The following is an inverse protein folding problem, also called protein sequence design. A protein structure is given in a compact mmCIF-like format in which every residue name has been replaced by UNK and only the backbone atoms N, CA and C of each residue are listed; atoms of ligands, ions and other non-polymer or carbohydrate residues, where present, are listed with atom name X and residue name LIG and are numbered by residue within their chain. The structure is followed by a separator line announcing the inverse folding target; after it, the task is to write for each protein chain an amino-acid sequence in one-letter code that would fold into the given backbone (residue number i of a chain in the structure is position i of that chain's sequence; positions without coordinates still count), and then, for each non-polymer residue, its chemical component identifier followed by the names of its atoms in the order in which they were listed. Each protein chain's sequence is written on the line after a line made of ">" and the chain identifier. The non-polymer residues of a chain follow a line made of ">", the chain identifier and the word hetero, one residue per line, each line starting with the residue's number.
data_IF_024739811448
#
_entry.id   IF_024739811448
#
_cell.length_a   1.000
_cell.length_b   1.000
_cell.length_c   1.000
_cell.angle_alpha   90.00
_cell.angle_beta   90.00
_cell.angle_gamma   90.00
#
_symmetry.space_group_name_H-M   'P 1'
#
loop_
_entity.id
_entity.type
_entity.pdbx_description
1 polymer ?
#
# COMPACT_ATOMS: atom_id res chain seq x y z
N UNK A 1 -26.15 -62.85 25.41
CA UNK A 1 -26.22 -61.15 25.25
C UNK A 1 -24.62 -60.61 24.00
N UNK A 2 -25.38 -59.96 23.42
CA UNK A 2 -24.64 -59.24 21.99
C UNK A 2 -24.47 -57.95 22.43
N UNK A 3 -23.28 -57.24 22.20
CA UNK A 3 -23.25 -56.20 22.82
C UNK A 3 -23.13 -55.06 21.49
N UNK A 4 -24.00 -54.38 21.11
CA UNK A 4 -24.15 -53.28 20.03
C UNK A 4 -23.26 -51.92 20.17
N UNK A 5 -22.15 -52.03 19.62
CA UNK A 5 -21.57 -50.73 19.95
C UNK A 5 -21.57 -49.56 18.58
N UNK A 6 -22.43 -48.85 19.09
CA UNK A 6 -23.01 -47.49 18.88
C UNK A 6 -21.52 -46.57 18.51
N UNK A 7 -21.29 -46.73 17.24
CA UNK A 7 -20.03 -45.70 17.07
C UNK A 7 -21.01 -44.09 16.61
N UNK A 8 -20.31 -43.88 17.77
CA UNK A 8 -20.97 -41.92 17.24
C UNK A 8 -19.49 -40.89 16.18
N UNK A 9 -19.91 -40.82 15.16
CA UNK A 9 -19.12 -40.22 14.68
C UNK A 9 -19.56 -38.56 14.96
N UNK A 10 -19.00 -37.81 16.08
CA UNK A 10 -19.18 -36.46 15.88
C UNK A 10 -18.25 -35.90 14.89
N UNK A 11 -18.86 -35.44 14.06
CA UNK A 11 -18.47 -34.65 12.76
C UNK A 11 -18.08 -33.29 13.92
N UNK A 12 -16.75 -33.18 14.01
CA UNK A 12 -16.33 -31.56 14.83
C UNK A 12 -15.65 -31.42 13.66
N UNK A 13 -16.91 -30.61 12.73
CA UNK A 13 -16.77 -29.85 11.82
C UNK A 13 -16.25 -28.47 12.72
N UNK A 14 -14.86 -27.90 12.65
CA UNK A 14 -14.48 -27.13 12.67
C UNK A 14 -15.01 -25.58 11.97
N UNK A 15 -15.98 -24.74 12.48
CA UNK A 15 -16.45 -23.55 11.85
C UNK A 15 -14.80 -22.98 11.99
N UNK A 16 -14.12 -23.01 11.16
CA UNK A 16 -12.97 -21.86 10.81
C UNK A 16 -13.97 -20.65 10.65
N UNK A 17 -13.84 -19.62 11.66
CA UNK A 17 -14.65 -18.20 11.46
C UNK A 17 -13.84 -18.08 9.67
N UNK A 18 -15.06 -17.87 8.90
CA UNK A 18 -15.01 -17.36 7.36
C UNK A 18 -13.29 -16.34 7.71
N UNK A 19 -12.62 -16.07 7.51
CA UNK A 19 -11.24 -15.11 7.64
C UNK A 19 -11.10 -14.37 6.50
N UNK A 20 -12.04 -13.01 6.74
CA UNK A 20 -11.78 -11.97 5.34
C UNK A 20 -10.87 -11.72 4.74
N UNK A 21 -10.41 -11.48 3.69
CA UNK A 21 -9.56 -10.94 2.83
C UNK A 21 -9.36 -8.87 3.40
N UNK A 22 -8.60 -8.81 3.82
CA UNK A 22 -8.35 -7.13 4.19
C UNK A 22 -6.96 -6.78 3.34
N UNK A 23 -7.08 -5.73 2.13
CA UNK A 23 -5.85 -5.53 1.17
C UNK A 23 -5.83 -4.01 1.13
N UNK A 24 -4.90 -3.29 1.02
CA UNK A 24 -4.24 -1.94 1.14
C UNK A 24 -3.91 -2.10 -0.80
N UNK A 25 -3.89 -0.98 -0.94
CA UNK A 25 -3.64 -0.05 -2.36
C UNK A 25 -3.00 0.82 -2.00
N UNK A 26 -1.69 0.99 -2.01
CA UNK A 26 -1.28 2.34 -0.77
C UNK A 26 -1.02 3.24 -1.39
N UNK A 27 -1.51 3.00 -2.72
CA UNK A 27 -1.23 4.54 -3.94
C UNK A 27 -2.51 4.33 -5.04
N UNK A 28 -3.70 5.05 -5.61
CA UNK A 28 -3.87 5.06 -6.68
C UNK A 28 -4.25 6.48 -7.27
N UNK A 29 -4.00 6.48 -8.52
CA UNK A 29 -4.50 8.29 -8.68
C UNK A 29 -5.34 8.84 -9.41
N UNK A 30 -5.72 9.69 -9.50
CA UNK A 30 -6.97 9.85 -10.19
C UNK A 30 -6.69 11.97 -10.16
N UNK A 31 -5.88 12.30 -11.08
CA UNK A 31 -5.79 13.69 -11.95
C UNK A 31 -5.52 13.80 -13.53
N UNK A 32 -5.11 14.90 -13.72
CA UNK A 32 -5.66 15.41 -15.27
C UNK A 32 -4.41 14.69 -16.18
N UNK A 33 -3.65 14.39 -15.86
CA UNK A 33 -2.23 13.53 -16.48
C UNK A 33 -2.52 11.59 -16.05
N UNK A 34 -2.97 11.44 -15.04
CA UNK A 34 -3.26 9.89 -14.27
C UNK A 34 -4.44 9.10 -14.13
N UNK A 35 -5.28 8.27 -14.62
CA UNK A 35 -6.06 7.36 -13.88
C UNK A 35 -5.33 6.29 -13.76
N UNK A 36 -5.94 5.80 -12.16
CA UNK A 36 -5.44 4.28 -12.46
C UNK A 36 -6.95 3.03 -12.52
N UNK A 37 -6.71 2.26 -12.94
CA UNK A 37 -7.38 1.33 -13.20
C UNK A 37 -7.58 0.32 -12.28
N UNK A 38 -8.12 0.25 -11.10
CA UNK A 38 -8.29 -0.82 -10.12
C UNK A 38 -9.02 -2.43 -10.65
N UNK A 39 -7.90 -3.16 -9.74
CA UNK A 39 -8.53 -4.41 -10.38
C UNK A 39 -8.67 -5.49 -9.02
N UNK A 40 -9.43 -6.32 -8.62
CA UNK A 40 -9.45 -7.04 -8.02
C UNK A 40 -10.11 -8.59 -8.70
N UNK A 41 -9.64 -9.34 -8.14
CA UNK A 41 -9.57 -11.01 -8.75
C UNK A 41 -10.14 -11.84 -7.48
N UNK A 42 -11.37 -12.74 -7.34
CA UNK A 42 -11.63 -13.14 -6.79
C UNK A 42 -11.30 -14.96 -7.07
N UNK A 43 -10.06 -15.67 -6.63
CA UNK A 43 -9.69 -16.85 -7.21
C UNK A 43 -10.27 -17.90 -6.97
N UNK A 44 -11.40 -17.97 -5.62
CA UNK A 44 -12.29 -18.50 -5.26
C UNK A 44 -13.07 -19.39 -5.50
N UNK A 45 -13.49 -20.56 -4.97
CA UNK A 45 -15.69 -21.28 -5.78
C UNK A 45 -16.53 -20.11 -4.97
N UNK A 46 -16.30 -19.80 -4.44
CA UNK A 46 -17.87 -19.01 -3.94
C UNK A 46 -17.40 -17.42 -3.87
N UNK A 47 -18.86 -16.65 -4.18
CA UNK A 47 -19.06 -15.05 -4.17
C UNK A 47 -18.37 -14.64 -2.97
N UNK A 48 -17.47 -13.40 -3.46
CA UNK A 48 -16.99 -12.79 -2.54
C UNK A 48 -17.87 -11.20 -2.63
N UNK A 49 -18.57 -10.78 -1.25
CA UNK A 49 -18.86 -9.63 -0.90
C UNK A 49 -17.94 -8.85 -0.68
N UNK A 50 -17.58 -7.21 -1.29
CA UNK A 50 -16.68 -6.58 -1.18
C UNK A 50 -16.92 -5.18 -0.96
N UNK A 51 -16.05 -4.63 0.27
CA UNK A 51 -16.11 -3.53 -0.12
C UNK A 51 -14.33 -2.34 -0.37
N UNK A 52 -14.90 -1.64 -1.52
CA UNK A 52 -13.82 -0.61 -1.34
C UNK A 52 -13.65 0.53 -0.84
N UNK A 53 -12.99 1.16 0.40
CA UNK A 53 -13.45 2.38 0.83
C UNK A 53 -11.57 3.66 0.45
N UNK A 54 -11.76 4.24 0.01
CA UNK A 54 -10.78 5.62 -0.62
C UNK A 54 -10.88 6.18 0.55
N UNK A 55 -9.64 6.64 0.58
CA UNK A 55 -9.09 8.04 1.48
C UNK A 55 -7.81 9.20 1.36
N UNK A 56 -8.19 10.03 0.88
CA UNK A 56 -6.94 10.67 -0.04
C UNK A 56 -6.03 11.16 1.31
N UNK A 57 -5.10 12.08 0.91
CA UNK A 57 -4.32 12.89 1.89
C UNK A 57 -5.31 13.91 2.41
N UNK A 58 -5.79 14.58 1.92
CA UNK A 58 -6.91 15.48 2.15
C UNK A 58 -8.31 15.41 3.14
N UNK A 59 -8.47 14.17 3.35
CA UNK A 59 -9.23 13.08 4.03
C UNK A 59 -10.23 13.15 3.42
N UNK A 60 -10.45 13.47 2.19
CA UNK A 60 -11.62 13.12 1.22
C UNK A 60 -11.34 11.57 1.15
N UNK A 61 -13.09 10.55 1.62
CA UNK A 61 -13.06 9.10 1.14
C UNK A 61 -14.37 9.20 0.33
N UNK A 62 -14.22 7.64 -0.07
CA UNK A 62 -15.34 7.34 -0.78
C UNK A 62 -15.68 5.64 -0.76
N UNK A 63 -16.72 5.34 -0.66
CA UNK A 63 -17.13 3.86 -0.31
C UNK A 63 -17.45 3.15 -1.41
N UNK A 64 -17.50 2.13 -2.07
CA UNK A 64 -18.16 1.46 -3.12
C UNK A 64 -18.16 -0.36 -2.56
N UNK A 65 -19.11 -0.85 -3.07
CA UNK A 65 -19.79 -2.15 -2.42
C UNK A 65 -20.17 -3.27 -3.44
N UNK A 66 -20.01 -4.14 -3.81
CA UNK A 66 -20.02 -5.08 -4.84
C UNK A 66 -19.68 -6.25 -4.68
N UNK A 67 -20.29 -6.93 -5.27
CA UNK A 67 -19.66 -8.62 -5.25
C UNK A 67 -19.24 -9.32 -6.51
N UNK A 68 -18.23 -10.12 -6.14
CA UNK A 68 -17.27 -10.77 -7.43
C UNK A 68 -17.55 -12.26 -7.12
N UNK A 69 -17.74 -12.89 -8.21
CA UNK A 69 -18.59 -13.67 -8.93
C UNK A 69 -17.69 -14.83 -8.69
N UNK A 70 -17.08 -16.40 -8.18
CA UNK A 70 -16.22 -17.03 -8.22
C UNK A 70 -15.59 -16.92 -9.53
N UNK A 71 -14.34 -17.31 -9.27
CA UNK A 71 -13.23 -16.88 -10.45
C UNK A 71 -13.24 -15.82 -11.31
N UNK A 72 -13.88 -14.75 -10.71
CA UNK A 72 -14.29 -13.82 -11.55
C UNK A 72 -13.62 -12.53 -11.27
N UNK A 73 -13.69 -10.89 -11.57
CA UNK A 73 -13.06 -10.00 -11.66
C UNK A 73 -13.71 -8.82 -11.42
N UNK A 74 -13.38 -8.08 -10.77
CA UNK A 74 -14.08 -6.58 -10.78
C UNK A 74 -12.63 -5.99 -11.68
N UNK A 75 -12.76 -4.80 -12.43
CA UNK A 75 -12.06 -4.07 -13.40
C UNK A 75 -12.71 -2.68 -13.77
N UNK A 76 -12.51 -1.41 -12.61
CA UNK A 76 -13.02 -0.43 -13.06
C UNK A 76 -12.23 0.53 -12.82
N UNK A 77 -12.20 2.11 -13.60
CA UNK A 77 -10.91 3.45 -13.41
C UNK A 77 -11.94 3.76 -11.93
N UNK A 78 -11.20 4.77 -11.27
CA UNK A 78 -11.22 5.14 -10.12
C UNK A 78 -12.57 6.70 -9.79
N UNK A 79 -12.61 6.63 -10.95
CA UNK A 79 -13.67 7.37 -11.17
C UNK A 79 -15.33 6.57 -11.57
N UNK A 80 -14.86 5.58 -11.74
CA UNK A 80 -16.51 4.85 -11.88
C UNK A 80 -16.40 4.26 -10.53
N UNK A 81 -15.47 3.79 -9.72
CA UNK A 81 -15.33 3.64 -8.23
C UNK A 81 -16.27 4.84 -7.76
N UNK A 82 -15.55 6.09 -7.11
CA UNK A 82 -16.14 7.18 -6.85
C UNK A 82 -15.85 8.10 -7.63
N UNK A 83 -17.19 8.30 -7.98
CA UNK A 83 -17.84 9.62 -8.92
C UNK A 83 -17.82 10.80 -8.40
N UNK A 84 -18.10 10.79 -7.13
CA UNK A 84 -18.01 12.23 -6.15
C UNK A 84 -16.60 12.27 -5.80
N UNK A 85 -15.21 11.78 -5.75
CA UNK A 85 -14.33 12.11 -5.69
C UNK A 85 -13.69 13.02 -6.80
N UNK A 86 -13.12 14.40 -6.38
CA UNK A 86 -12.60 14.72 -7.37
C UNK A 86 -11.40 14.49 -8.15
N UNK A 87 -11.18 14.92 -9.12
CA UNK A 87 -9.47 15.36 -9.73
C UNK A 87 -8.68 15.55 -8.15
N UNK A 88 -7.62 15.04 -7.94
CA UNK A 88 -6.88 15.22 -6.91
C UNK A 88 -5.23 14.57 -6.57
N UNK A 89 -4.74 14.57 -5.78
CA UNK A 89 -3.74 13.84 -5.00
C UNK A 89 -4.51 12.61 -5.12
N UNK A 90 -3.25 11.92 -5.17
CA UNK A 90 -3.43 10.28 -4.75
C UNK A 90 -4.26 9.73 -3.67
N UNK A 91 -5.11 8.52 -3.63
CA UNK A 91 -5.24 7.93 -2.54
C UNK A 91 -5.18 6.42 -2.17
N UNK A 92 -5.62 5.79 -0.93
CA UNK A 92 -5.29 4.62 -0.84
C UNK A 92 -6.55 4.05 -0.80
N UNK A 93 -6.91 2.74 -1.09
CA UNK A 93 -7.83 2.05 -1.35
C UNK A 93 -7.97 1.24 -0.60
N UNK A 94 -8.13 0.87 1.02
CA UNK A 94 -8.59 -0.67 2.02
C UNK A 94 -9.82 -1.82 0.78
N UNK A 95 -9.47 -2.33 0.55
CA UNK A 95 -9.95 -3.60 -0.06
C UNK A 95 -10.60 -4.51 1.42
N UNK A 96 -11.82 -4.89 1.82
CA UNK A 96 -12.85 -5.65 2.50
C UNK A 96 -13.31 -6.65 2.37
N UNK A 97 -13.43 -8.01 2.25
CA UNK A 97 -14.08 -9.02 1.76
C UNK A 97 -15.01 -9.96 2.90
N UNK A 98 -15.78 -10.43 2.58
CA UNK A 98 -16.34 -11.89 2.90
C UNK A 98 -15.39 -13.27 2.90
N UNK A 99 -15.01 -13.17 1.90
CA UNK A 99 -13.80 -14.31 1.50
C UNK A 99 -12.40 -13.40 1.44
N UNK A 100 -11.49 -14.36 2.39
CA UNK A 100 -9.79 -14.94 1.87
C UNK A 100 -9.58 -15.08 0.82
N UNK A 101 -8.30 -14.94 0.33
CA UNK A 101 -7.43 -15.03 -1.09
C UNK A 101 -7.69 -14.03 -1.87
N UNK A 102 -8.33 -12.52 -1.72
CA UNK A 102 -8.84 -12.27 -3.32
C UNK A 102 -6.82 -11.22 -3.13
N UNK A 103 -7.29 -10.98 -4.55
CA UNK A 103 -6.24 -10.56 -4.95
C UNK A 103 -6.36 -9.10 -5.51
N UNK A 104 -5.79 -8.04 -5.11
CA UNK A 104 -5.80 -6.08 -5.82
C UNK A 104 -4.76 -5.84 -6.12
N UNK A 105 -5.33 -4.92 -6.74
CA UNK A 105 -3.89 -4.47 -7.86
C UNK A 105 -4.63 -3.02 -8.60
N UNK A 106 -3.31 -2.47 -8.92
CA UNK A 106 -3.87 -1.39 -10.19
C UNK A 106 -3.14 -0.91 -11.09
N UNK A 107 -3.41 -0.54 -12.34
CA UNK A 107 -2.67 0.15 -13.20
C UNK A 107 -2.85 1.45 -13.73
N UNK A 108 -1.79 1.95 -13.14
CA UNK A 108 -2.08 3.50 -14.27
C UNK A 108 -2.18 3.86 -15.28
N UNK A 109 -3.00 3.85 -16.02
CA UNK A 109 -3.09 5.05 -17.60
C UNK A 109 -2.81 6.16 -17.17
N UNK A 110 -1.55 6.19 -17.64
CA UNK A 110 -1.20 7.71 -18.65
C UNK A 110 -1.57 8.39 -19.54
N UNK A 111 -2.63 9.56 -18.96
CA UNK A 111 -3.20 10.01 -20.54
C UNK A 111 -2.76 10.82 -21.17
N UNK A 112 -1.86 11.66 -20.62
CA UNK A 112 -0.69 12.73 -21.68
C UNK A 112 0.52 12.09 -21.89
N UNK A 113 1.04 10.91 -21.95
CA UNK A 113 2.48 9.84 -22.27
C UNK A 113 2.67 10.07 -23.43
N UNK A 114 3.93 10.67 -24.11
CA UNK A 114 4.70 10.73 -25.18
C UNK A 114 4.72 8.99 -25.62
N UNK A 115 5.55 8.29 -24.40
CA UNK A 115 5.18 6.73 -25.16
C UNK A 115 4.03 5.72 -25.16
N UNK A 116 2.72 6.66 -25.57
CA UNK A 116 1.37 5.84 -25.52
C UNK A 116 0.87 5.21 -24.89
N UNK A 117 1.81 4.20 -23.84
CA UNK A 117 1.20 4.17 -22.63
C UNK A 117 2.55 3.47 -21.59
N UNK A 118 2.57 4.35 -20.67
CA UNK A 118 3.62 4.05 -19.57
C UNK A 118 3.19 3.55 -18.39
N UNK A 119 2.14 2.10 -18.29
CA UNK A 119 1.15 1.17 -17.55
C UNK A 119 2.10 0.86 -16.19
N UNK A 120 2.64 1.98 -15.12
CA UNK A 120 2.69 1.36 -13.57
C UNK A 120 1.86 0.61 -13.15
N UNK A 121 2.50 -0.24 -12.84
CA UNK A 121 0.88 -1.57 -12.10
C UNK A 121 1.80 -1.31 -10.77
N UNK A 122 0.55 -1.71 -9.83
CA UNK A 122 0.81 -1.84 -8.03
C UNK A 122 0.17 -3.51 -7.85
N UNK A 123 0.50 -4.24 -6.47
CA UNK A 123 -0.24 -4.89 -5.96
C UNK A 123 -0.79 -4.41 -4.56
N UNK A 124 -1.64 -4.85 -4.27
CA UNK A 124 -2.49 -4.95 -3.19
C UNK A 124 -1.77 -5.71 -1.88
N UNK A 125 -1.46 -4.83 -0.98
CA UNK A 125 -0.57 -5.44 0.09
C UNK A 125 -1.74 -5.81 1.32
N UNK A 126 -0.97 -7.04 2.42
CA UNK A 126 -2.34 -7.23 3.04
C UNK A 126 -2.39 -6.78 4.19
N UNK A 127 -3.29 -6.30 5.27
CA UNK A 127 -3.54 -5.62 6.27
C UNK A 127 -3.28 -6.55 7.38
N UNK A 128 -3.40 -7.74 7.48
CA UNK A 128 -3.38 -8.63 8.61
C UNK A 128 -1.82 -9.17 8.56
N UNK A 129 -0.76 -8.43 7.59
CA UNK A 129 0.48 -8.86 8.11
C UNK A 129 0.37 -9.36 9.58
N UNK A 130 0.81 -10.76 10.46
CA UNK A 130 0.70 -11.07 11.56
C UNK A 130 2.62 -10.25 12.24
N UNK A 131 2.28 -9.78 12.91
CA UNK A 131 3.78 -8.70 13.66
C UNK A 131 4.41 -10.26 14.05
N UNK A 132 5.26 -10.69 13.76
CA UNK A 132 6.08 -11.29 13.72
C UNK A 132 7.35 -10.20 14.14
N UNK A 133 7.19 -9.11 15.37
CA UNK A 133 7.82 -8.29 16.06
C UNK A 133 8.85 -7.38 15.78
N UNK A 134 8.55 -6.99 14.57
CA UNK A 134 9.55 -6.01 13.92
C UNK A 134 9.19 -5.68 12.37
N UNK A 135 8.78 -6.84 11.67
CA UNK A 135 8.24 -6.88 9.91
C UNK A 135 7.39 -6.20 9.71
N UNK A 136 6.85 -5.21 10.23
CA UNK A 136 5.63 -4.39 10.19
C UNK A 136 5.47 -3.07 10.28
N UNK A 137 6.86 -2.65 11.08
CA UNK A 137 7.51 -1.24 11.93
C UNK A 137 7.90 -0.45 11.06
N UNK A 138 8.60 -1.22 10.04
CA UNK A 138 9.37 -0.29 8.83
C UNK A 138 9.52 -0.88 7.66
N UNK A 139 9.09 -0.13 6.79
CA UNK A 139 9.13 0.12 5.10
C UNK A 139 10.26 0.23 4.52
N UNK A 140 11.01 -0.55 4.10
CA UNK A 140 11.85 0.15 2.87
C UNK A 140 11.62 0.31 1.86
N UNK A 141 12.24 1.65 1.30
CA UNK A 141 11.98 1.70 -0.49
C UNK A 141 13.19 1.64 -0.91
N UNK A 142 13.46 0.84 -2.00
CA UNK A 142 14.87 0.12 -1.82
C UNK A 142 15.93 1.13 -2.70
N UNK A 143 15.04 2.30 -3.68
CA UNK A 143 16.06 2.87 -4.59
C UNK A 143 14.58 4.50 -5.04
N UNK A 144 15.30 5.55 -4.83
CA UNK A 144 14.49 6.81 -4.66
C UNK A 144 15.66 7.84 -5.60
N UNK A 145 15.59 7.80 -6.76
CA UNK A 145 16.09 8.52 -7.70
C UNK A 145 16.07 10.23 -7.39
N UNK A 146 17.29 10.92 -7.35
CA UNK A 146 17.22 12.34 -6.71
C UNK A 146 17.70 13.24 -7.95
N UNK A 147 18.33 12.80 -9.37
CA UNK A 147 19.70 12.86 -10.37
C UNK A 147 18.54 13.86 -11.15
N UNK A 148 19.14 14.59 -12.25
CA UNK A 148 18.43 15.47 -13.41
C UNK A 148 18.13 14.09 -14.05
N UNK A 149 17.01 14.51 -14.14
CA UNK A 149 16.08 13.49 -15.35
C UNK A 149 15.33 12.29 -14.48
N UNK A 150 15.01 12.30 -13.30
CA UNK A 150 14.37 11.44 -12.74
C UNK A 150 14.16 12.15 -11.45
N UNK A 151 12.58 11.77 -10.97
CA UNK A 151 12.70 11.98 -9.54
C UNK A 151 11.44 10.90 -9.06
N UNK A 152 11.64 10.81 -8.00
CA UNK A 152 11.22 9.85 -6.83
C UNK A 152 9.87 10.11 -5.76
N UNK A 153 8.75 9.66 -5.71
CA UNK A 153 8.61 9.66 -4.66
C UNK A 153 7.68 8.50 -3.88
N UNK A 154 8.04 8.61 -2.42
CA UNK A 154 7.98 7.56 -1.76
C UNK A 154 6.50 7.56 -1.06
N UNK A 155 5.71 6.49 -1.38
CA UNK A 155 4.83 6.81 -0.91
C UNK A 155 4.17 5.87 1.11
N UNK A 156 3.56 6.27 1.72
CA UNK A 156 3.59 5.50 3.02
C UNK A 156 2.24 5.90 3.52
N UNK A 157 1.49 4.69 4.05
CA UNK A 157 0.73 4.47 4.78
C UNK A 157 0.72 4.10 6.51
N UNK A 158 0.45 4.30 7.01
CA UNK A 158 -0.38 3.81 8.76
C UNK A 158 -1.50 3.14 8.29
N UNK A 159 -1.10 1.74 8.54
CA UNK A 159 -2.23 0.92 8.58
C UNK A 159 -2.72 0.46 10.01
N UNK A 160 -1.98 0.67 10.94
CA UNK A 160 -2.77 0.70 12.33
C UNK A 160 -3.98 1.42 12.38
N UNK A 161 -5.02 0.69 13.86
CA UNK A 161 -6.08 1.79 14.34
C UNK A 161 -6.18 3.02 14.50
N UNK A 162 -4.47 3.66 15.23
CA UNK A 162 -3.94 4.43 15.53
C UNK A 162 -3.40 5.48 14.84
N UNK A 163 -3.23 6.68 14.82
CA UNK A 163 -2.24 7.63 14.59
C UNK A 163 -0.73 6.93 15.02
N UNK A 164 -0.19 7.35 14.24
CA UNK A 164 1.57 7.00 14.10
C UNK A 164 2.32 8.00 14.05
N UNK A 165 3.22 8.22 15.09
CA UNK A 165 4.94 9.01 14.55
C UNK A 165 5.51 8.06 13.76
N UNK A 166 6.19 8.53 12.51
CA UNK A 166 6.81 8.24 11.51
C UNK A 166 7.93 8.50 10.89
N UNK A 167 9.19 8.14 11.49
CA UNK A 167 10.37 8.44 11.19
C UNK A 167 11.49 7.94 9.98
N UNK A 168 11.56 9.01 8.94
CA UNK A 168 12.23 8.73 7.27
C UNK A 168 13.32 8.94 7.31
N UNK A 169 14.41 7.41 7.48
CA UNK A 169 15.76 6.89 7.49
C UNK A 169 16.42 7.03 5.83
N UNK A 170 17.56 7.99 5.52
CA UNK A 170 17.73 7.92 4.28
C UNK A 170 18.62 7.59 4.05
N UNK A 171 19.17 6.88 3.55
CA UNK A 171 20.62 5.90 3.14
C UNK A 171 21.09 6.44 1.64
N UNK A 172 22.19 6.73 1.91
CA UNK A 172 22.81 6.43 0.28
C UNK A 172 23.11 5.31 -0.20
N UNK A 173 23.88 5.34 -1.38
CA UNK A 173 24.36 3.68 -1.85
C UNK A 173 25.52 3.25 -0.96
N UNK A 174 26.31 3.67 -0.46
CA UNK A 174 27.25 3.05 0.56
C UNK A 174 26.78 2.40 1.85
N UNK A 175 25.48 2.74 2.26
CA UNK A 175 24.88 2.51 3.34
C UNK A 175 24.89 3.91 4.47
N UNK A 176 25.65 5.05 4.05
CA UNK A 176 26.14 6.31 4.94
C UNK A 176 24.28 7.00 5.27
N UNK A 177 24.02 6.80 6.67
CA UNK A 177 22.79 7.84 6.57
C UNK A 177 23.28 8.90 6.29
N UNK A 178 22.45 9.96 5.58
CA UNK A 178 22.41 10.87 5.04
C UNK A 178 21.31 12.34 5.65
N UNK A 179 20.84 11.86 6.69
CA UNK A 179 19.40 12.30 7.17
C UNK A 179 18.96 11.53 8.22
N UNK A 180 19.20 11.92 9.61
CA UNK A 180 18.73 11.59 10.92
C UNK A 180 17.93 11.21 11.61
N UNK A 181 17.07 13.26 11.47
CA UNK A 181 16.72 13.59 12.51
C UNK A 181 15.61 14.84 11.83
N UNK A 182 14.96 14.92 10.78
CA UNK A 182 14.12 16.05 10.48
C UNK A 182 13.01 15.33 9.79
N UNK A 183 12.23 14.64 9.29
CA UNK A 183 11.30 13.85 8.57
C UNK A 183 10.65 13.24 9.42
N UNK A 184 9.86 13.29 10.96
CA UNK A 184 8.85 12.82 11.72
C UNK A 184 7.79 13.16 11.33
N UNK A 185 6.72 12.17 10.57
CA UNK A 185 5.93 12.13 10.00
C UNK A 185 4.93 12.74 10.86
N UNK A 186 4.36 13.61 12.07
CA UNK A 186 3.88 13.76 13.44
C UNK A 186 2.14 13.01 13.28
N UNK A 187 1.84 11.98 13.98
CA UNK A 187 0.15 11.73 13.73
C UNK A 187 -0.23 11.56 12.22
N UNK A 188 0.68 10.62 11.89
CA UNK A 188 0.35 9.90 10.42
C UNK A 188 -1.50 9.11 10.53
N UNK A 189 -2.62 10.17 10.42
CA UNK A 189 -3.52 9.13 10.31
C UNK A 189 -3.89 8.05 9.79
N UNK A 190 -4.46 6.77 10.75
CA UNK A 190 -4.58 5.12 9.82
C UNK A 190 -5.36 5.09 8.26
N UNK A 191 -4.99 5.15 7.43
CA UNK A 191 -5.38 4.65 5.97
C UNK A 191 -5.23 5.89 5.21
N UNK A 192 -4.51 7.08 5.67
CA UNK A 192 -4.43 8.15 5.06
C UNK A 192 -3.03 8.17 4.31
N UNK A 193 -2.51 8.45 2.96
CA UNK A 193 -1.21 8.28 2.52
C UNK A 193 -0.40 9.68 2.74
N UNK A 194 0.65 9.57 3.29
CA UNK A 194 1.64 10.13 2.88
C UNK A 194 2.36 10.07 1.41
N UNK A 195 2.91 10.98 0.94
CA UNK A 195 3.58 10.96 -0.29
C UNK A 195 4.04 12.49 -0.76
N UNK A 196 5.23 12.45 -0.69
CA UNK A 196 5.92 13.62 -1.48
C UNK A 196 7.33 13.47 -2.21
N UNK A 197 7.64 14.45 -2.83
CA UNK A 197 8.80 14.15 -4.12
C UNK A 197 9.70 14.31 -3.14
N UNK A 198 10.89 13.44 -3.35
CA UNK A 198 12.41 12.82 -2.33
C UNK A 198 13.20 14.22 -2.41
N UNK A 199 13.02 15.03 -3.53
CA UNK A 199 13.60 16.16 -3.70
C UNK A 199 13.50 17.24 -3.07
N UNK A 200 12.44 17.03 -2.51
CA UNK A 200 11.69 18.18 -1.37
C UNK A 200 12.04 17.56 0.12
N UNK A 201 12.54 16.24 0.12
CA UNK A 201 12.89 15.77 1.61
C UNK A 201 14.56 15.96 1.38
N UNK A 202 14.87 15.91 0.68
CA UNK A 202 16.36 15.87 0.56
C UNK A 202 17.01 16.74 -0.50
N UNK A 203 16.76 18.49 -0.50
CA UNK A 203 16.97 19.33 -2.08
C UNK A 203 18.32 19.56 -2.39
N UNK A 204 19.50 18.75 -0.80
CA UNK A 204 21.08 19.12 -1.10
C UNK A 204 21.55 17.70 -1.82
N UNK A 205 21.29 16.69 -1.54
CA UNK A 205 21.36 15.08 -2.05
C UNK A 205 20.87 15.01 -3.80
N UNK A 206 22.18 14.64 -4.42
CA UNK A 206 22.18 14.62 -5.45
C UNK A 206 22.96 13.29 -6.42
N UNK A 207 22.21 12.17 -5.28
CA UNK A 207 22.78 10.67 -5.90
C UNK A 207 21.19 10.03 -5.32
N UNK A 208 20.78 8.82 -5.71
CA UNK A 208 20.01 7.59 -5.04
C UNK A 208 20.22 7.85 -4.14
N UNK A 209 18.65 7.51 -3.39
CA UNK A 209 18.75 7.14 -2.03
C UNK A 209 17.59 5.89 -1.52
N UNK A 210 18.18 5.16 -0.67
CA UNK A 210 17.26 4.39 0.14
C UNK A 210 16.28 4.62 1.48
N UNK A 211 15.03 4.30 1.62
CA UNK A 211 14.38 5.17 2.48
C UNK A 211 14.09 3.61 3.68
N UNK A 212 14.03 4.43 4.46
CA UNK A 212 13.75 3.24 5.30
C UNK A 212 12.69 3.97 6.41
N UNK A 213 11.52 3.48 6.12
CA UNK A 213 10.16 4.35 6.83
C UNK A 213 10.11 3.90 8.60
N UNK A 214 9.94 4.02 9.36
CA UNK A 214 9.68 3.53 10.56
C UNK A 214 8.82 4.39 12.09
N UNK A 215 8.10 3.08 12.72
CA UNK A 215 7.43 3.77 13.73
C UNK A 215 7.56 2.91 15.16
N UNK A 216 7.41 3.07 15.98
CA UNK A 216 7.15 2.16 17.47
C UNK A 216 5.59 1.38 17.66
N UNK A 217 4.84 2.75 17.03
CA UNK A 217 3.68 2.31 17.59
C UNK A 217 2.52 1.57 16.82
N UNK A 218 3.24 1.43 15.28
CA UNK A 218 2.31 1.21 14.37
C UNK A 218 2.81 0.10 12.99
N UNK A 219 2.08 0.17 12.22
CA UNK A 219 2.57 -1.33 10.60
C UNK A 219 2.12 -0.11 9.76
N UNK A 220 3.23 -0.37 8.96
CA UNK A 220 3.58 0.47 7.91
C UNK A 220 3.19 -0.37 6.61
N UNK A 221 2.56 0.39 5.63
CA UNK A 221 2.58 0.06 4.19
C UNK A 221 2.86 0.90 3.02
N UNK A 222 3.34 0.49 1.58
CA UNK A 222 3.64 1.58 0.90
C UNK A 222 4.04 1.54 -0.34
N UNK A 223 4.57 1.90 -1.02
CA UNK A 223 5.64 2.06 -2.72
C UNK A 223 6.29 3.50 -2.78
N UNK A 224 6.97 3.11 -3.68
CA UNK A 224 8.35 3.94 -4.19
C UNK A 224 7.23 4.26 -5.72
N UNK A 225 7.07 5.44 -5.95
CA UNK A 225 7.43 6.23 -7.54
C UNK A 225 8.39 6.48 -7.62
N UNK A 226 8.91 6.10 -8.89
CA UNK A 226 10.00 6.61 -10.22
C UNK A 226 9.31 7.45 -11.05
N UNK A 227 10.08 8.50 -11.58
CA UNK A 227 9.40 9.46 -12.69
C UNK A 227 10.35 9.64 -13.58
N UNK A 228 10.38 9.46 -14.65
CA UNK A 228 11.39 10.04 -15.69
C UNK A 228 11.45 11.83 -15.61
N UNK A 229 12.22 12.25 -16.54
CA UNK A 229 12.06 13.79 -17.11
C UNK A 229 10.81 14.60 -17.30
N UNK A 230 10.03 13.30 -17.86
CA UNK A 230 8.50 13.53 -18.86
C UNK A 230 7.42 12.88 -17.81
N UNK A 231 7.96 12.65 -16.70
CA UNK A 231 6.71 12.48 -15.69
C UNK A 231 5.96 11.63 -15.48
N UNK A 232 6.84 10.31 -16.94
CA UNK A 232 6.12 8.82 -16.91
C UNK A 232 6.29 7.81 -15.14
N UNK A 233 5.74 7.69 -14.70
CA UNK A 233 6.06 6.71 -13.71
C UNK A 233 5.99 5.26 -14.03
N UNK A 234 7.21 4.90 -13.28
CA UNK A 234 7.86 3.46 -13.19
C UNK A 234 7.48 3.05 -11.64
N UNK A 235 6.81 1.97 -10.47
CA UNK A 235 6.53 1.74 -9.60
C UNK A 235 7.85 0.87 -8.73
N UNK A 236 8.72 1.18 -7.69
CA UNK A 236 9.05 0.09 -7.10
C UNK A 236 8.07 0.09 -5.76
N UNK A 237 7.61 -1.54 -5.60
CA UNK A 237 6.80 -1.71 -4.86
C UNK A 237 7.90 -1.97 -2.94
N UNK A 238 7.55 -0.98 -2.43
CA UNK A 238 8.29 -1.12 -0.82
C UNK A 238 8.19 -2.45 -0.44
N UNK A 239 9.28 -2.85 0.79
CA UNK A 239 8.84 -4.08 1.78
C UNK A 239 9.00 -3.19 2.57
N UNK A 240 8.02 -4.09 3.47
CA UNK A 240 8.45 -4.78 4.84
C UNK A 240 9.69 -5.20 5.26
N UNK A 241 10.40 -4.69 6.18
CA UNK A 241 12.08 -5.09 6.71
C UNK A 241 11.90 -5.17 8.50
N UNK A 242 12.65 -6.13 9.04
CA UNK A 242 13.46 -5.85 10.42
C UNK A 242 14.33 -4.72 10.57
N UNK A 243 14.02 -3.78 11.39
CA UNK A 243 14.99 -2.40 11.33
C UNK A 243 15.11 -1.93 12.80
N UNK A 244 16.43 -1.59 13.41
CA UNK A 244 16.67 -1.50 14.38
C UNK A 244 17.34 0.17 14.11
N UNK A 245 16.28 1.22 14.91
CA UNK A 245 16.61 2.53 14.36
C UNK A 245 18.27 2.75 15.03
N UNK A 246 18.95 3.67 14.29
CA UNK A 246 19.96 4.25 14.89
C UNK A 246 20.16 4.88 16.26
N UNK A 247 20.97 4.65 17.01
CA UNK A 247 20.93 5.50 18.39
C UNK A 247 20.82 6.93 18.33
N UNK A 248 19.44 7.46 18.46
CA UNK A 248 20.18 9.22 18.33
C UNK A 248 21.57 9.97 19.21
N UNK A 249 21.95 9.30 19.91
CA UNK A 249 23.09 9.19 20.49
C UNK A 249 24.34 9.37 19.25
N UNK A 250 24.23 8.69 18.38
CA UNK A 250 25.75 8.36 17.36
C UNK A 250 25.80 9.95 16.65
N UNK A 251 25.48 11.22 16.79
CA UNK A 251 26.54 11.85 16.60
C UNK A 251 28.06 12.24 16.60
#
# INVERSE_FOLDING_TARGET
>A
MRYLWLCLFVVSGTCRAQEQSDLLLPWVSRNSQFESLVFVNNPTDIPAEMTLRAVRANGEAGTFSTTINPRGSLKAFVRDLFPDMGEGSGMAIRVTSSTRDLIAGWVTNNLDAPSGRSPSQGLAVPVNLSPSDEIGQALMIGHLPTTNGFTAAPVIVNISENPADVTLYFFNNNGDLLLADRTTLTGLEPFRPFATVVTQLLPDVTEDVVLIAYTETGTLAGCGFVFNSDLEPAIANARSVGFNPPDATQK
#
